data_IF_929159824840
#
_entry.id   IF_929159824840
#
_cell.length_a   1.000
_cell.length_b   1.000
_cell.length_c   1.000
_cell.angle_alpha   90.00
_cell.angle_beta   90.00
_cell.angle_gamma   90.00
#
_symmetry.space_group_name_H-M   'P 1'
#
loop_
_entity.id
_entity.type
_entity.pdbx_description
1 polymer ?
#
# COMPACT_ATOMS: atom_id res chain seq x y z
N UNK A 1 46.54 -44.34 2.19
CA UNK A 1 45.31 -44.60 2.58
C UNK A 1 44.89 -44.43 4.05
N UNK A 2 44.75 -42.85 4.35
CA UNK A 2 44.96 -42.60 5.32
C UNK A 2 43.40 -42.53 5.71
N UNK A 3 42.49 -42.89 6.48
CA UNK A 3 40.84 -43.23 6.82
C UNK A 3 40.40 -41.70 7.83
N UNK A 4 40.12 -40.29 6.74
CA UNK A 4 40.08 -39.42 7.27
C UNK A 4 38.78 -39.95 8.82
N UNK A 5 38.95 -39.81 9.87
CA UNK A 5 37.70 -39.76 10.63
C UNK A 5 37.01 -38.95 11.09
N UNK A 6 35.87 -38.14 11.00
CA UNK A 6 35.44 -37.20 11.21
C UNK A 6 35.45 -37.19 12.83
N UNK A 7 36.05 -36.41 13.74
CA UNK A 7 35.92 -36.85 14.82
C UNK A 7 35.17 -35.54 15.51
N UNK A 8 33.47 -36.21 15.83
CA UNK A 8 32.86 -35.57 16.17
C UNK A 8 33.12 -34.78 17.66
N UNK A 9 32.54 -33.72 18.42
CA UNK A 9 32.63 -32.85 19.62
C UNK A 9 32.51 -33.87 20.69
N UNK A 10 32.97 -33.98 21.94
CA UNK A 10 33.10 -34.40 23.31
C UNK A 10 31.37 -34.87 23.54
N UNK A 11 30.32 -33.90 23.24
CA UNK A 11 29.15 -34.04 24.00
C UNK A 11 28.02 -34.52 22.92
N UNK A 12 28.46 -34.67 21.67
CA UNK A 12 27.57 -35.26 20.25
C UNK A 12 28.25 -37.18 21.17
N UNK A 13 28.82 -37.08 21.65
CA UNK A 13 29.01 -38.69 22.10
C UNK A 13 29.04 -39.28 22.72
N UNK A 14 27.96 -38.38 23.64
CA UNK A 14 28.00 -38.88 24.95
C UNK A 14 25.88 -38.94 25.12
N UNK A 15 25.34 -38.36 24.12
CA UNK A 15 24.13 -38.01 23.72
C UNK A 15 23.81 -39.32 23.07
N UNK A 16 21.76 -39.52 23.51
CA UNK A 16 21.54 -40.37 23.00
C UNK A 16 20.97 -40.29 21.62
N UNK A 17 20.49 -41.37 20.44
CA UNK A 17 20.10 -40.75 19.64
C UNK A 17 18.63 -40.28 19.51
N UNK A 18 17.76 -40.87 20.25
CA UNK A 18 16.49 -39.69 20.49
C UNK A 18 16.68 -38.50 21.14
N UNK A 19 17.41 -38.21 21.60
CA UNK A 19 17.76 -36.51 22.05
C UNK A 19 18.98 -35.58 20.39
N UNK A 20 19.65 -36.53 20.12
CA UNK A 20 19.95 -35.67 18.23
C UNK A 20 19.01 -35.46 17.71
N UNK A 21 18.17 -36.71 17.33
CA UNK A 21 16.67 -36.26 16.90
C UNK A 21 16.34 -35.39 17.07
N UNK A 22 15.77 -35.15 18.31
CA UNK A 22 14.43 -33.79 18.62
C UNK A 22 16.03 -32.81 18.32
N UNK A 23 16.92 -32.59 18.99
CA UNK A 23 17.78 -31.19 18.57
C UNK A 23 18.08 -30.77 17.10
N UNK A 24 18.25 -31.64 16.29
CA UNK A 24 18.10 -31.37 14.83
C UNK A 24 16.23 -31.11 14.12
N UNK A 25 15.33 -31.53 14.86
CA UNK A 25 13.57 -31.03 14.61
C UNK A 25 14.00 -29.62 15.62
N UNK A 26 14.52 -29.40 16.31
CA UNK A 26 14.24 -28.03 16.95
C UNK A 26 14.77 -26.55 16.36
N UNK A 27 16.10 -27.18 15.73
CA UNK A 27 17.23 -26.17 15.02
C UNK A 27 15.86 -25.88 13.40
N UNK A 28 15.52 -26.90 12.92
CA UNK A 28 14.42 -27.03 11.99
C UNK A 28 13.32 -26.29 12.11
N UNK A 29 13.01 -26.40 13.03
CA UNK A 29 11.30 -25.94 13.51
C UNK A 29 11.25 -24.29 13.68
N UNK A 30 12.81 -23.97 14.43
CA UNK A 30 13.36 -22.89 14.72
C UNK A 30 13.69 -21.63 13.62
N UNK A 31 14.13 -22.33 12.75
CA UNK A 31 14.87 -22.20 11.14
C UNK A 31 13.30 -21.55 10.09
N UNK A 32 12.82 -22.56 10.44
CA UNK A 32 11.13 -22.52 9.92
C UNK A 32 10.25 -21.25 10.67
N UNK A 33 10.25 -20.68 11.88
CA UNK A 33 9.78 -20.08 11.99
C UNK A 33 10.11 -18.68 12.13
N UNK A 34 11.22 -18.50 11.98
CA UNK A 34 12.12 -17.05 12.02
C UNK A 34 12.18 -17.10 10.41
N UNK A 35 12.49 -17.69 9.07
CA UNK A 35 11.61 -17.54 8.01
C UNK A 35 10.47 -17.23 7.86
N UNK A 36 9.42 -17.66 8.01
CA UNK A 36 8.10 -17.21 8.13
C UNK A 36 7.89 -16.06 8.61
N UNK A 37 8.26 -15.81 10.18
CA UNK A 37 8.34 -14.07 10.33
C UNK A 37 8.91 -13.17 9.45
N UNK A 38 10.14 -13.60 8.68
CA UNK A 38 10.70 -12.88 7.44
C UNK A 38 10.15 -12.65 6.30
N UNK A 39 9.79 -13.54 5.88
CA UNK A 39 9.00 -13.61 4.97
C UNK A 39 7.77 -12.48 5.39
N UNK A 40 6.74 -12.61 6.06
CA UNK A 40 5.69 -12.13 6.42
C UNK A 40 6.35 -10.07 6.57
N UNK A 41 7.61 -10.19 7.00
CA UNK A 41 8.11 -8.21 7.53
C UNK A 41 8.47 -8.00 6.59
N UNK A 42 9.14 -8.51 5.27
CA UNK A 42 8.80 -8.51 3.64
C UNK A 42 7.54 -7.87 3.18
N UNK A 43 6.81 -8.51 3.15
CA UNK A 43 5.67 -8.25 2.86
C UNK A 43 4.99 -7.10 3.27
N UNK A 44 5.02 -6.39 3.97
CA UNK A 44 4.73 -5.78 5.07
C UNK A 44 5.40 -4.23 4.79
N UNK A 45 6.63 -4.12 4.74
CA UNK A 45 7.59 -3.19 4.43
C UNK A 45 7.38 -2.84 2.69
N UNK A 46 6.64 -3.68 1.74
CA UNK A 46 6.53 -3.26 0.84
C UNK A 46 5.43 -2.90 0.42
N UNK A 47 4.04 -3.09 0.73
CA UNK A 47 3.05 -2.34 1.12
C UNK A 47 2.85 -1.03 1.73
N UNK A 48 3.67 -0.75 2.79
CA UNK A 48 4.53 0.58 3.44
C UNK A 48 4.55 1.22 2.60
N UNK A 49 5.73 1.00 1.82
CA UNK A 49 6.53 1.67 0.51
C UNK A 49 5.52 1.88 -0.40
N UNK A 50 4.72 1.03 -0.80
CA UNK A 50 3.89 1.42 -2.23
C UNK A 50 2.51 2.57 -1.40
N UNK A 51 2.26 2.75 0.06
CA UNK A 51 1.23 4.03 0.44
C UNK A 51 1.97 5.26 0.52
N UNK A 52 3.41 5.05 0.92
CA UNK A 52 4.47 6.03 0.58
C UNK A 52 4.68 6.99 -0.55
N UNK A 53 4.61 6.00 -1.47
CA UNK A 53 5.12 6.21 -2.73
C UNK A 53 3.67 7.42 -3.34
N UNK A 54 2.80 6.55 -3.28
CA UNK A 54 1.37 7.15 -3.56
C UNK A 54 1.09 8.40 -2.66
N UNK A 55 1.11 8.49 -1.40
CA UNK A 55 1.03 9.85 -0.96
C UNK A 55 2.08 10.64 -1.36
N UNK A 56 3.22 10.08 -1.77
CA UNK A 56 4.58 11.37 -2.13
C UNK A 56 3.75 11.97 -3.21
N UNK A 57 3.48 11.14 -4.22
CA UNK A 57 2.96 11.43 -5.78
C UNK A 57 1.57 12.14 -5.61
N UNK A 58 0.77 11.98 -4.86
CA UNK A 58 -0.67 12.72 -4.01
C UNK A 58 -0.39 14.00 -3.69
N UNK A 59 1.14 14.26 -2.34
CA UNK A 59 1.56 15.40 -2.12
C UNK A 59 2.49 16.29 -2.78
N UNK A 60 2.75 15.72 -3.92
CA UNK A 60 3.50 16.63 -4.90
C UNK A 60 3.17 17.12 -6.04
N UNK A 61 1.54 16.51 -6.31
CA UNK A 61 0.57 16.70 -7.33
C UNK A 61 -0.71 17.66 -6.33
N UNK A 62 -0.85 17.19 -5.28
CA UNK A 62 -1.37 17.99 -4.54
C UNK A 62 -0.59 19.11 -3.35
N UNK A 63 0.10 20.02 -4.10
CA UNK A 63 0.00 21.56 -3.19
C UNK A 63 -1.46 22.24 -3.35
N UNK A 64 -2.32 22.08 -3.36
CA UNK A 64 -3.81 22.10 -3.45
C UNK A 64 -3.53 21.76 -1.52
N UNK A 65 -3.72 23.05 -0.76
CA UNK A 65 -4.04 22.80 0.22
C UNK A 65 -5.98 22.76 0.43
N UNK A 66 -6.51 21.71 0.77
CA UNK A 66 -7.92 21.76 0.39
C UNK A 66 -8.41 23.25 0.90
N UNK A 67 -8.75 23.82 -0.03
CA UNK A 67 -9.44 25.30 0.76
C UNK A 67 -10.78 25.34 -0.63
N UNK A 68 -11.33 27.03 0.03
CA UNK A 68 -12.85 26.75 -0.41
C UNK A 68 -13.17 26.56 -1.97
N UNK A 69 -12.08 27.05 -2.51
CA UNK A 69 -11.98 27.10 -3.82
C UNK A 69 -12.32 25.66 -4.32
N UNK A 70 -11.49 24.43 -4.06
CA UNK A 70 -11.25 23.32 -4.37
C UNK A 70 -12.27 22.53 -3.89
N UNK A 71 -12.94 22.84 -2.63
CA UNK A 71 -14.04 22.39 -2.39
C UNK A 71 -15.84 22.69 -3.10
N UNK A 72 -15.06 23.96 -3.15
CA UNK A 72 -16.65 24.44 -4.35
C UNK A 72 -16.24 23.74 -5.78
N UNK A 73 -15.02 23.53 -6.41
CA UNK A 73 -15.36 23.11 -7.69
C UNK A 73 -15.52 21.75 -7.52
N UNK A 74 -15.13 20.57 -6.76
CA UNK A 74 -15.05 19.14 -6.19
C UNK A 74 -16.73 18.84 -6.30
N UNK A 75 -17.59 20.23 -5.65
CA UNK A 75 -19.00 19.91 -5.82
C UNK A 75 -19.25 20.44 -7.83
N UNK A 76 -19.40 18.92 -8.40
CA UNK A 76 -19.27 18.93 -9.69
C UNK A 76 -20.81 18.74 -10.25
N UNK A 77 -21.50 18.52 -9.53
CA UNK A 77 -23.06 18.75 -9.91
C UNK A 77 -23.99 19.65 -9.54
N UNK A 78 -23.20 20.97 -8.33
CA UNK A 78 -23.58 21.74 -7.65
C UNK A 78 -25.26 21.78 -7.09
N UNK A 79 -24.96 20.66 -6.53
CA UNK A 79 -26.01 20.26 -4.79
C UNK A 79 -25.44 20.39 -3.44
N UNK A 80 -24.24 21.16 -3.36
CA UNK A 80 -23.26 21.45 -1.94
C UNK A 80 -23.21 20.88 -1.47
N UNK A 81 -23.34 19.80 -1.71
CA UNK A 81 -23.00 18.04 -1.28
C UNK A 81 -21.54 17.25 -1.75
N UNK A 82 -20.55 17.44 -0.95
CA UNK A 82 -19.22 16.48 -2.01
C UNK A 82 -19.11 15.38 -1.32
N UNK A 83 -20.24 14.37 -2.81
CA UNK A 83 -20.63 13.02 -2.47
C UNK A 83 -20.54 11.95 -3.80
N UNK A 84 -20.93 10.66 -3.82
CA UNK A 84 -20.84 9.88 -4.57
C UNK A 84 -21.31 10.13 -6.15
N UNK A 85 -22.37 11.03 -6.05
CA UNK A 85 -23.17 11.58 -6.94
C UNK A 85 -22.07 12.47 -7.94
N UNK A 86 -21.00 13.43 -6.83
CA UNK A 86 -20.09 13.85 -8.11
C UNK A 86 -19.03 12.76 -8.92
N UNK A 87 -19.08 12.04 -7.88
CA UNK A 87 -17.68 10.72 -8.77
C UNK A 87 -18.28 10.03 -9.92
N UNK A 88 -20.38 10.24 -9.91
CA UNK A 88 -20.66 9.36 -11.12
C UNK A 88 -20.74 11.03 -12.58
N UNK A 89 -21.12 11.96 -11.92
CA UNK A 89 -21.10 13.04 -12.84
C UNK A 89 -18.85 13.14 -13.47
N UNK A 90 -18.01 13.39 -12.77
CA UNK A 90 -16.86 13.11 -12.98
C UNK A 90 -16.71 11.74 -13.76
N UNK A 91 -17.23 10.47 -14.30
CA UNK A 91 -17.23 9.47 -14.97
C UNK A 91 -18.01 10.05 -16.41
N UNK A 92 -18.94 10.48 -16.05
CA UNK A 92 -19.97 10.83 -17.31
C UNK A 92 -18.87 11.76 -17.86
N UNK A 93 -18.04 12.92 -17.40
CA UNK A 93 -17.09 13.66 -17.79
C UNK A 93 -15.52 13.53 -18.30
N UNK A 94 -15.59 12.55 -17.92
CA UNK A 94 -14.46 11.22 -18.02
C UNK A 94 -14.58 10.27 -19.49
N UNK A 95 -15.98 10.20 -19.90
CA UNK A 95 -16.47 9.51 -20.95
C UNK A 95 -16.82 10.74 -22.31
N UNK A 96 -17.16 11.76 -21.73
CA UNK A 96 -17.25 13.28 -22.37
C UNK A 96 -16.32 13.97 -22.67
N UNK A 97 -16.10 13.50 -23.84
CA UNK A 97 -15.05 14.49 -25.17
C UNK A 97 -15.60 16.30 -25.11
N UNK A 98 -16.45 16.64 -24.89
CA UNK A 98 -16.43 18.31 -24.86
C UNK A 98 -16.15 18.89 -23.70
N UNK A 99 -16.26 20.29 -23.98
CA UNK A 99 -15.66 21.51 -22.91
C UNK A 99 -16.30 21.42 -21.72
N UNK A 100 -17.27 20.42 -21.14
CA UNK A 100 -18.11 20.57 -19.90
C UNK A 100 -17.08 19.89 -19.01
N UNK A 101 -16.72 18.46 -19.58
CA UNK A 101 -15.77 17.70 -18.78
C UNK A 101 -14.86 18.37 -17.99
N UNK A 102 -14.13 19.51 -18.49
CA UNK A 102 -13.09 20.47 -17.88
C UNK A 102 -13.44 21.06 -16.51
N UNK A 103 -14.71 20.90 -16.11
CA UNK A 103 -14.82 21.18 -15.04
C UNK A 103 -14.74 19.88 -14.44
N UNK A 104 -14.60 18.84 -14.33
CA UNK A 104 -14.05 17.70 -13.64
C UNK A 104 -12.04 17.70 -13.31
N UNK A 105 -11.74 18.94 -13.74
CA UNK A 105 -10.27 18.86 -13.92
C UNK A 105 -9.48 19.26 -12.31
N UNK A 106 -9.93 18.75 -11.45
CA UNK A 106 -9.54 18.95 -10.09
C UNK A 106 -8.44 19.63 -9.93
N UNK A 107 -7.19 19.28 -10.91
CA UNK A 107 -6.00 19.76 -10.49
C UNK A 107 -5.15 21.06 -11.51
N UNK A 108 -6.22 20.96 -12.34
CA UNK A 108 -6.25 22.38 -13.79
C UNK A 108 -5.22 21.87 -14.44
N UNK A 109 -5.07 20.59 -14.50
CA UNK A 109 -3.34 20.18 -15.49
C UNK A 109 -4.16 20.13 -17.32
N UNK A 110 -5.53 20.32 -17.33
CA UNK A 110 -6.01 20.97 -18.53
C UNK A 110 -6.55 19.17 -19.33
N UNK A 111 -6.65 18.21 -18.18
CA UNK A 111 -7.35 16.76 -18.31
C UNK A 111 -7.71 16.29 -17.23
N UNK A 112 -8.81 15.53 -17.99
CA UNK A 112 -9.76 14.75 -16.70
C UNK A 112 -8.74 12.96 -16.75
N UNK A 113 -8.59 12.61 -15.89
CA UNK A 113 -7.89 11.49 -15.69
C UNK A 113 -7.68 10.91 -13.92
N UNK A 114 -6.98 9.93 -14.06
CA UNK A 114 -7.22 9.56 -12.57
C UNK A 114 -6.49 10.52 -11.52
N UNK A 115 -5.93 11.12 -11.57
CA UNK A 115 -5.38 12.10 -10.17
C UNK A 115 -6.91 13.24 -9.74
N UNK A 116 -7.51 13.30 -11.19
CA UNK A 116 -8.92 14.23 -10.33
C UNK A 116 -9.63 13.16 -9.86
N UNK A 117 -9.42 12.34 -10.09
CA UNK A 117 -10.67 11.02 -9.02
C UNK A 117 -9.90 10.82 -8.19
N UNK A 118 -8.75 10.97 -8.15
CA UNK A 118 -8.03 10.59 -6.40
C UNK A 118 -8.06 12.18 -5.71
N UNK A 119 -7.87 12.94 -6.03
CA UNK A 119 -8.19 14.43 -5.26
C UNK A 119 -9.52 14.27 -4.87
N UNK A 120 -10.72 13.81 -5.53
CA UNK A 120 -12.39 14.01 -5.44
C UNK A 120 -12.45 12.81 -4.04
N UNK A 121 -12.02 11.74 -4.48
CA UNK A 121 -11.82 10.35 -3.48
C UNK A 121 -10.95 10.98 -2.13
N UNK A 122 -10.32 11.48 -1.94
CA UNK A 122 -9.65 11.89 -0.63
C UNK A 122 -10.54 13.28 -0.20
N UNK A 123 -11.16 14.14 -0.95
CA UNK A 123 -12.27 14.85 -0.14
C UNK A 123 -13.11 14.27 0.28
N UNK A 124 -13.87 13.29 -0.66
CA UNK A 124 -15.16 12.38 0.83
C UNK A 124 -14.49 11.99 1.66
N UNK A 125 -13.59 11.23 1.73
CA UNK A 125 -12.85 10.58 2.37
C UNK A 125 -12.88 11.02 4.01
N UNK A 126 -12.13 12.46 3.89
CA UNK A 126 -11.95 13.56 4.35
C UNK A 126 -13.31 13.93 5.58
N UNK A 127 -13.92 14.37 4.48
CA UNK A 127 -15.62 14.56 5.01
C UNK A 127 -16.28 13.87 5.96
N UNK A 128 -15.97 12.40 5.77
CA UNK A 128 -16.83 11.43 6.15
C UNK A 128 -15.98 11.18 7.76
N UNK A 129 -14.90 11.57 7.62
CA UNK A 129 -14.17 11.20 9.15
C UNK A 129 -14.23 12.33 10.05
N UNK A 130 -15.18 13.80 10.09
CA UNK A 130 -15.70 14.45 11.01
C UNK A 130 -16.87 14.08 11.25
#
# INVERSE_FOLDING_TARGET
MAKNTRSYPKYIKKMDWPEIVFLLFLVIFFAGLTCKHFVTKQQQLRWQKWQEIKNSEINSAVDLEINDDLLSRADLNQDQEINQADVQTMEEAFLAIDSESLKADLNQDGRVDAKDYAILTHIIESQESN
#
